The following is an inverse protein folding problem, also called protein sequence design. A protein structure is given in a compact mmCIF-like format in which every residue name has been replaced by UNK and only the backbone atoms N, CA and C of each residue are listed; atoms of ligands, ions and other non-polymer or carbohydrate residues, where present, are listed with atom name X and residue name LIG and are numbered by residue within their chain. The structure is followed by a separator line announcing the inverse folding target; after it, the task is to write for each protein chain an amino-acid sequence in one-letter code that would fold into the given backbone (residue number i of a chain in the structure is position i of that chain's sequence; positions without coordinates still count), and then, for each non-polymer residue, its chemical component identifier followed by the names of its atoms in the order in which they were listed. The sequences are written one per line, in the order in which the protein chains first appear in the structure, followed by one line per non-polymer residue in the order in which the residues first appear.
data_IF_788448178634
#
_entry.id   IF_788448178634
#
_cell.length_a   1.000
_cell.length_b   1.000
_cell.length_c   1.000
_cell.angle_alpha   90.00
_cell.angle_beta   90.00
_cell.angle_gamma   90.00
#
_symmetry.space_group_name_H-M   'P 1'
#
loop_
_entity.id
_entity.type
_entity.pdbx_description
1 polymer ?
#
# COMPACT_ATOMS: atom_id res chain seq x y z
N UNK A 1 -18.47 10.71 -13.21
CA UNK A 1 -18.35 9.51 -12.83
C UNK A 1 -18.34 8.79 -13.65
N UNK A 2 -17.01 8.07 -14.22
CA UNK A 2 -16.82 7.17 -15.20
C UNK A 2 -18.21 5.66 -14.48
N UNK A 3 -18.75 4.94 -14.70
CA UNK A 3 -19.79 3.93 -14.18
C UNK A 3 -18.50 2.49 -14.06
N UNK A 4 -17.70 2.63 -12.89
CA UNK A 4 -17.23 1.65 -12.29
C UNK A 4 -17.90 1.27 -11.60
N UNK A 5 -19.21 0.87 -11.44
CA UNK A 5 -19.89 0.85 -10.21
C UNK A 5 -20.37 -1.28 -10.29
N UNK A 6 -19.50 -2.20 -10.44
CA UNK A 6 -19.48 -3.31 -9.33
C UNK A 6 -19.73 -2.86 -7.82
N UNK A 7 -20.76 -3.16 -7.19
CA UNK A 7 -21.02 -3.05 -5.73
C UNK A 7 -19.78 -3.74 -4.73
N UNK A 8 -19.11 -4.14 -5.36
CA UNK A 8 -17.59 -4.52 -4.53
C UNK A 8 -16.31 -3.71 -4.46
N UNK A 9 -16.45 -2.78 -5.64
CA UNK A 9 -15.07 -1.48 -5.53
C UNK A 9 -15.82 -0.16 -4.67
N UNK A 10 -14.79 0.70 -4.02
CA UNK A 10 -14.74 1.66 -3.54
C UNK A 10 -13.68 2.76 -4.47
N UNK A 11 -14.37 3.86 -4.32
CA UNK A 11 -13.25 4.96 -5.37
C UNK A 11 -12.88 6.12 -3.59
N UNK A 12 -12.28 6.23 -3.45
CA UNK A 12 -11.47 7.33 -2.41
C UNK A 12 -10.87 8.36 -3.03
N UNK A 13 -11.20 9.54 -3.26
CA UNK A 13 -10.18 10.71 -4.32
C UNK A 13 -9.71 11.11 -2.91
N UNK A 14 -8.45 11.24 -3.03
CA UNK A 14 -6.94 11.98 -2.59
C UNK A 14 -6.73 13.04 -3.45
N UNK A 15 -7.53 14.38 -2.09
CA UNK A 15 -7.66 15.50 -2.79
C UNK A 15 -6.18 16.04 -2.67
N UNK A 16 -5.13 15.16 -1.71
CA UNK A 16 -4.18 16.12 -1.69
C UNK A 16 -2.41 15.86 -3.07
N UNK A 17 -3.34 14.28 -3.19
CA UNK A 17 -2.22 13.82 -4.26
C UNK A 17 -2.77 14.19 -6.03
N UNK A 18 -4.48 14.40 -5.92
CA UNK A 18 -5.17 14.92 -7.19
C UNK A 18 -5.38 13.29 -7.78
N UNK A 19 -5.18 11.94 -6.71
CA UNK A 19 -5.74 10.87 -7.18
C UNK A 19 -6.49 10.32 -7.02
N UNK A 20 -6.80 9.40 -7.99
CA UNK A 20 -8.09 8.27 -7.16
C UNK A 20 -7.58 6.85 -6.62
N UNK A 21 -8.12 6.14 -5.53
CA UNK A 21 -7.69 5.67 -5.13
C UNK A 21 -8.92 4.24 -5.20
N UNK A 22 -8.85 3.45 -5.99
CA UNK A 22 -9.34 2.57 -6.36
C UNK A 22 -9.28 0.91 -5.65
N UNK A 23 -9.98 0.46 -4.79
CA UNK A 23 -9.91 -0.92 -4.39
C UNK A 23 -11.04 -1.82 -3.20
N UNK A 24 -11.00 -2.87 -3.61
CA UNK A 24 -12.23 -3.92 -3.19
C UNK A 24 -12.35 -4.49 -1.55
N UNK A 25 -13.36 -3.33 -0.96
CA UNK A 25 -13.85 -3.81 0.30
C UNK A 25 -13.87 -4.79 0.71
N UNK A 26 -13.37 -5.67 0.27
CA UNK A 26 -13.64 -7.38 1.12
C UNK A 26 -12.62 -7.76 0.68
N UNK A 27 -11.44 -7.44 0.39
CA UNK A 27 -10.27 -7.93 -0.12
C UNK A 27 -8.92 -6.66 -0.05
N UNK A 28 -9.10 -5.78 1.27
CA UNK A 28 -7.88 -4.89 1.56
C UNK A 28 -6.77 -4.63 1.08
N UNK A 29 -6.13 -3.77 0.47
CA UNK A 29 -4.41 -4.14 -0.22
C UNK A 29 -3.70 -2.71 0.41
N UNK A 30 -3.67 -2.19 -1.42
CA UNK A 30 -2.64 -1.34 -1.40
C UNK A 30 -3.66 -0.42 -2.22
N UNK A 31 -4.25 -0.66 -3.18
CA UNK A 31 -4.86 0.20 -4.24
C UNK A 31 -4.27 0.47 -5.08
N UNK A 32 -5.28 0.41 -6.31
CA UNK A 32 -4.97 0.98 -7.28
C UNK A 32 -5.02 2.55 -7.86
N UNK A 33 -4.16 3.67 -7.61
CA UNK A 33 -3.80 4.87 -8.36
C UNK A 33 -4.78 4.68 -9.56
N UNK A 34 -5.46 5.97 -9.79
CA UNK A 34 -6.25 6.72 -10.90
C UNK A 34 -6.12 8.00 -11.11
N UNK A 35 -5.37 8.76 -11.90
CA UNK A 35 -5.64 10.18 -12.34
C UNK A 35 -5.68 10.83 -13.64
N UNK A 36 -6.11 11.58 -14.24
CA UNK A 36 -6.19 12.49 -15.35
C UNK A 36 -4.38 12.99 -15.69
N UNK A 37 -3.98 12.99 -16.46
CA UNK A 37 -3.00 13.85 -17.50
C UNK A 37 -3.59 14.52 -18.78
N UNK A 38 -3.96 15.43 -18.83
CA UNK A 38 -4.26 16.31 -19.71
C UNK A 38 -5.60 15.10 -19.84
N UNK A 39 -5.95 14.31 -21.84
CA UNK A 39 -6.89 13.41 -22.16
C UNK A 39 -6.67 12.37 -22.03
N UNK A 40 -5.41 11.97 -21.51
CA UNK A 40 -5.07 10.60 -20.83
C UNK A 40 -5.24 10.30 -19.62
N UNK A 41 -5.79 9.13 -18.96
CA UNK A 41 -6.04 8.37 -17.90
C UNK A 41 -5.07 7.19 -17.63
N UNK A 42 -4.83 7.56 -16.63
CA UNK A 42 -3.35 6.93 -15.72
C UNK A 42 -3.88 6.07 -14.62
N UNK A 43 -3.41 4.68 -14.76
CA UNK A 43 -3.46 4.14 -13.71
C UNK A 43 -2.01 3.48 -13.04
N UNK A 44 -1.83 3.33 -12.00
CA UNK A 44 -0.28 2.21 -11.18
C UNK A 44 -1.15 1.33 -10.39
N UNK A 45 -0.38 0.39 -10.41
CA UNK A 45 -0.65 -0.53 -9.54
C UNK A 45 1.07 -0.93 -8.84
N UNK A 46 1.12 -0.36 -7.71
CA UNK A 46 2.48 -1.15 -6.91
C UNK A 46 2.74 -2.57 -6.34
N UNK A 47 3.30 -2.65 -6.75
CA UNK A 47 4.34 -3.96 -6.29
C UNK A 47 5.14 -3.97 -5.19
N UNK A 48 5.21 -5.15 -4.06
CA UNK A 48 4.26 -5.70 -4.53
C UNK A 48 2.83 -5.94 -3.79
N UNK A 49 1.79 -7.04 -4.70
CA UNK A 49 0.48 -6.24 -4.11
C UNK A 49 -0.24 -8.44 -4.11
N UNK A 50 -1.65 -7.91 -3.74
CA UNK A 50 -2.58 -9.42 -3.74
C UNK A 50 -2.87 -9.76 -5.11
N UNK A 51 -2.72 -10.87 -5.16
CA UNK A 51 -3.23 -11.36 -6.77
C UNK A 51 -4.97 -10.64 -6.91
N UNK A 52 -5.33 -10.71 -5.89
CA UNK A 52 -6.89 -10.21 -6.33
C UNK A 52 -6.64 -8.57 -6.80
N UNK A 53 -5.40 -7.99 -6.38
CA UNK A 53 -5.48 -6.32 -6.66
C UNK A 53 -5.29 -6.18 -8.03
N UNK A 54 -4.28 -7.38 -8.43
CA UNK A 54 -3.46 -7.41 -10.15
C UNK A 54 -5.01 -7.70 -10.91
N UNK A 55 -5.94 -8.82 -10.44
CA UNK A 55 -7.03 -9.09 -11.06
C UNK A 55 -8.04 -7.54 -11.35
N UNK A 56 -8.48 -7.05 -10.05
CA UNK A 56 -8.74 -5.63 -9.93
C UNK A 56 -8.47 -4.92 -11.17
N UNK A 57 -7.53 -4.41 -11.16
CA UNK A 57 -6.17 -3.54 -12.36
C UNK A 57 -6.76 -4.02 -13.83
N UNK A 58 -6.38 -5.05 -13.81
CA UNK A 58 -7.25 -5.47 -15.10
C UNK A 58 -8.37 -5.11 -15.93
N UNK A 59 -9.41 -5.60 -14.18
CA UNK A 59 -10.66 -5.40 -14.95
C UNK A 59 -11.13 -4.35 -14.84
N UNK A 60 -10.70 -2.99 -14.20
CA UNK A 60 -10.51 -1.91 -14.17
C UNK A 60 -9.87 -0.88 -15.97
N UNK A 61 -8.71 -1.42 -16.49
CA UNK A 61 -8.35 -1.38 -17.38
C UNK A 61 -9.75 -1.57 -18.74
N UNK A 62 -10.17 -3.01 -18.54
CA UNK A 62 -10.82 -3.37 -19.48
C UNK A 62 -12.04 -2.67 -19.78
N UNK A 63 -12.41 -2.44 -18.62
CA UNK A 63 -14.07 -1.14 -18.08
C UNK A 63 -13.47 0.17 -18.65
N UNK A 64 -12.29 0.71 -18.82
CA UNK A 64 -12.23 1.63 -19.00
C UNK A 64 -12.37 2.05 -20.21
N UNK A 65 -11.43 1.11 -21.28
CA UNK A 65 -11.30 0.65 -22.21
C UNK A 65 -12.61 0.44 -23.24
N UNK A 66 -13.47 -0.44 -22.51
CA UNK A 66 -14.76 -0.53 -23.07
C UNK A 66 -15.59 0.72 -23.27
N UNK A 67 -15.62 1.37 -22.22
CA UNK A 67 -16.54 3.25 -21.80
C UNK A 67 -15.65 3.90 -23.32
N UNK A 68 -14.45 3.62 -23.42
CA UNK A 68 -13.92 4.44 -24.37
C UNK A 68 -13.97 4.21 -25.96
N UNK A 69 -14.44 3.05 -25.78
CA UNK A 69 -14.71 2.29 -27.72
C UNK A 69 -12.82 1.95 -28.04
N UNK A 70 -12.41 1.47 -27.09
CA UNK A 70 -10.89 0.86 -27.19
C UNK A 70 -10.94 -0.66 -27.13
N UNK A 71 -10.16 -1.25 -27.63
CA UNK A 71 -9.32 -2.23 -27.38
C UNK A 71 -8.01 -2.73 -26.67
N UNK A 72 -7.09 -1.63 -27.02
CA UNK A 72 -5.96 -1.01 -26.90
C UNK A 72 -5.78 -0.35 -25.48
N UNK A 73 -4.55 -0.72 -24.89
CA UNK A 73 -4.04 0.49 -24.33
C UNK A 73 -2.59 0.74 -24.40
N UNK A 74 -1.99 1.75 -23.46
CA UNK A 74 -0.82 1.79 -22.77
C UNK A 74 0.13 1.27 -22.02
N UNK A 75 0.55 0.02 -21.47
CA UNK A 75 1.47 -0.52 -20.49
C UNK A 75 2.93 -0.25 -20.87
N UNK A 76 3.47 0.77 -20.26
CA UNK A 76 4.71 1.14 -19.96
C UNK A 76 4.97 2.11 -21.05
N UNK A 77 5.66 1.76 -22.38
CA UNK A 77 5.57 2.33 -24.08
C UNK A 77 4.99 1.43 -24.49
N UNK A 78 4.42 0.69 -24.23
CA UNK A 78 3.67 -0.25 -25.62
C UNK A 78 2.73 -0.39 -26.00
N UNK A 79 1.96 -0.62 -26.93
CA UNK A 79 0.43 -0.95 -27.42
C UNK A 79 0.08 -1.96 -27.45
N UNK A 80 -0.83 -2.38 -26.29
CA UNK A 80 -1.44 -3.61 -25.95
C UNK A 80 -3.10 -3.85 -26.25
N UNK A 81 -3.07 -5.03 -26.49
CA UNK A 81 -4.35 -5.82 -26.65
C UNK A 81 -5.16 -6.02 -25.17
N UNK A 82 -5.89 -5.98 -25.13
CA UNK A 82 -7.42 -6.23 -23.56
C UNK A 82 -7.03 -7.81 -24.22
N UNK A 83 -6.53 -8.41 -25.28
CA UNK A 83 -6.19 -9.74 -25.42
C UNK A 83 -5.19 -10.33 -24.51
N UNK A 84 -4.36 -10.18 -24.42
CA UNK A 84 -2.69 -9.83 -23.75
C UNK A 84 -3.21 -9.80 -22.22
N UNK A 85 -4.00 -9.42 -21.52
CA UNK A 85 -4.48 -9.13 -20.27
C UNK A 85 -4.33 -10.23 -19.23
N UNK A 86 -4.43 -11.49 -19.55
CA UNK A 86 -3.82 -12.61 -18.59
C UNK A 86 -2.89 -12.90 -18.52
N UNK A 87 -2.29 -12.46 -19.64
CA UNK A 87 -0.57 -12.95 -19.91
C UNK A 87 -0.06 -12.24 -18.72
N UNK A 88 -0.22 -10.73 -19.29
CA UNK A 88 0.10 -9.63 -17.60
C UNK A 88 -0.54 -9.85 -16.29
N UNK A 89 -1.63 -10.44 -16.51
CA UNK A 89 -1.77 -10.91 -14.93
C UNK A 89 -1.05 -11.75 -14.36
N UNK A 90 -0.63 -12.74 -15.25
CA UNK A 90 0.49 -13.95 -14.96
C UNK A 90 2.17 -13.14 -14.64
N UNK A 91 2.14 -11.95 -15.43
CA UNK A 91 3.60 -11.49 -15.29
C UNK A 91 3.57 -10.83 -13.80
N UNK A 92 2.51 -10.36 -13.31
CA UNK A 92 2.56 -9.53 -12.44
C UNK A 92 2.22 -10.18 -10.93
N UNK A 93 1.45 -11.08 -11.01
CA UNK A 93 1.45 -12.57 -10.40
C UNK A 93 3.05 -12.10 -9.25
N UNK A 94 3.70 -13.40 -10.55
CA UNK A 94 5.41 -13.61 -10.83
C UNK A 94 5.85 -11.96 -10.09
N UNK A 95 6.17 -11.59 -10.77
CA UNK A 95 7.10 -10.28 -10.06
C UNK A 95 6.75 -9.96 -8.64
N UNK A 96 4.83 -9.63 -7.95
CA UNK A 96 4.48 -9.84 -6.48
C UNK A 96 4.85 -11.04 -6.07
N UNK A 97 5.21 -11.96 -6.38
CA UNK A 97 6.08 -12.95 -5.64
C UNK A 97 7.66 -12.80 -5.79
N UNK A 98 8.51 -12.78 -7.03
CA UNK A 98 9.93 -11.88 -6.74
C UNK A 98 10.01 -10.82 -5.80
N UNK A 99 9.18 -10.05 -5.78
CA UNK A 99 9.61 -8.68 -4.81
C UNK A 99 9.30 -9.23 -3.41
N UNK A 100 8.42 -10.11 -2.86
CA UNK A 100 8.28 -11.11 -2.19
C UNK A 100 10.02 -11.62 -1.16
N UNK A 101 10.03 -12.54 -2.29
CA UNK A 101 11.78 -13.27 -2.10
C UNK A 101 12.84 -12.08 -1.74
N UNK A 102 12.54 -11.27 -2.64
CA UNK A 102 13.68 -10.12 -2.63
C UNK A 102 13.21 -9.69 -1.29
N UNK A 103 12.89 -9.19 -0.88
CA UNK A 103 12.20 -8.67 0.65
C UNK A 103 12.16 -9.72 1.18
N UNK A 104 12.40 -11.16 1.59
CA UNK A 104 12.64 -11.94 2.47
C UNK A 104 14.04 -11.99 2.53
N UNK A 105 14.47 -12.25 0.88
CA UNK A 105 16.14 -12.47 1.36
C UNK A 105 17.05 -10.76 2.37
N UNK A 106 16.81 -9.59 1.40
CA UNK A 106 17.23 -8.10 2.22
C UNK A 106 16.80 -8.32 3.61
N UNK A 107 16.05 -8.41 4.30
CA UNK A 107 15.27 -8.37 5.54
C UNK A 107 16.11 -9.61 6.27
N UNK A 108 15.99 -11.25 6.04
CA UNK A 108 16.79 -11.59 6.76
C UNK A 108 18.71 -11.88 6.25
N UNK A 109 19.06 -11.12 5.88
CA UNK A 109 20.58 -10.79 5.63
C UNK A 109 20.77 -9.28 6.70
N UNK A 110 20.02 -9.02 7.28
CA UNK A 110 19.88 -7.41 7.54
C UNK A 110 20.20 -6.34 6.86
N UNK A 111 19.81 -6.43 5.44
CA UNK A 111 20.05 -5.46 4.36
C UNK A 111 19.25 -4.25 4.59
N UNK A 112 17.40 -4.65 5.20
CA UNK A 112 16.69 -4.09 5.80
C UNK A 112 15.90 -4.57 7.11
N UNK A 113 16.14 -3.17 7.63
CA UNK A 113 15.29 -4.24 9.30
C UNK A 113 14.00 -4.49 8.96
N UNK A 114 12.95 -3.55 8.18
CA UNK A 114 12.07 -3.36 7.70
C UNK A 114 11.14 -3.20 6.64
N UNK A 115 10.66 -3.45 5.57
CA UNK A 115 9.87 -2.67 4.80
C UNK A 115 8.56 -2.23 5.12
N UNK A 116 8.16 -0.90 4.54
CA UNK A 116 7.00 -0.28 4.59
C UNK A 116 6.43 -0.10 3.60
N UNK A 117 5.40 0.06 3.54
CA UNK A 117 4.47 0.00 1.95
C UNK A 117 3.36 0.87 2.60
N UNK A 118 2.70 1.59 1.63
CA UNK A 118 1.04 1.82 2.25
C UNK A 118 0.02 1.26 1.60
N UNK A 119 -0.99 0.40 2.45
CA UNK A 119 -2.43 -0.05 2.25
C UNK A 119 -3.06 1.39 2.05
N UNK A 120 -4.40 0.71 1.72
CA UNK A 120 -5.67 1.77 1.79
C UNK A 120 -5.92 2.54 2.06
N UNK A 121 -6.17 2.17 3.95
CA UNK A 121 -6.15 3.15 4.84
C UNK A 121 -4.58 3.26 5.59
N UNK A 122 -3.90 2.13 5.77
CA UNK A 122 -3.12 1.99 6.92
C UNK A 122 -2.01 2.10 6.43
N UNK A 123 -0.66 2.72 6.59
CA UNK A 123 0.85 2.11 6.75
C UNK A 123 1.24 0.70 6.98
N UNK A 124 1.72 -0.19 6.36
CA UNK A 124 2.43 -1.48 6.81
C UNK A 124 3.71 -1.45 6.89
N UNK A 125 4.23 -1.76 7.87
CA UNK A 125 5.41 -2.62 8.22
C UNK A 125 5.86 -4.08 8.52
N UNK A 126 6.42 -4.01 7.14
CA UNK A 126 6.42 -5.46 7.34
C UNK A 126 8.05 -6.14 7.54
N UNK A 127 8.31 -6.75 9.23
CA UNK A 127 9.91 -7.08 9.53
C UNK A 127 10.16 -8.13 8.96
N UNK A 128 11.05 -9.18 9.45
CA UNK A 128 11.64 -9.97 9.74
C UNK A 128 10.19 -11.07 9.94
N UNK A 129 9.75 -11.12 10.93
CA UNK A 129 8.67 -11.77 11.56
C UNK A 129 7.12 -11.93 11.09
N UNK A 130 7.05 -11.05 10.15
CA UNK A 130 5.87 -11.12 9.68
C UNK A 130 6.25 -11.83 7.72
N UNK A 131 7.27 -11.21 6.95
CA UNK A 131 7.42 -11.55 6.12
C UNK A 131 7.88 -13.23 6.27
N UNK A 132 8.39 -13.66 7.29
CA UNK A 132 8.38 -15.48 7.69
C UNK A 132 6.95 -15.83 7.34
N UNK A 133 6.03 -15.21 8.02
CA UNK A 133 5.00 -16.04 7.91
C UNK A 133 4.03 -15.40 6.35
N UNK A 134 4.39 -14.24 6.14
CA UNK A 134 4.06 -14.56 4.29
C UNK A 134 4.63 -15.31 3.52
N UNK A 135 5.78 -15.32 3.73
CA UNK A 135 6.70 -16.35 2.91
C UNK A 135 6.58 -15.46 1.70
N UNK A 136 6.74 -16.07 0.65
CA UNK A 136 6.29 -15.73 -1.11
C UNK A 136 5.08 -16.15 -1.59
N UNK A 137 4.26 -16.02 -0.62
CA UNK A 137 2.63 -16.64 -0.87
C UNK A 137 2.02 -15.30 -0.68
N UNK A 138 1.21 -15.25 -2.86
CA UNK A 138 0.27 -14.38 -2.63
C UNK A 138 -0.99 -14.23 -1.87
N UNK A 139 -1.39 -15.38 -0.99
CA UNK A 139 -2.91 -15.74 -0.34
C UNK A 139 -2.59 -15.03 0.83
N UNK A 140 -1.70 -15.77 1.85
CA UNK A 140 -0.81 -15.37 2.77
C UNK A 140 -0.58 -13.98 2.90
N UNK A 141 0.02 -12.82 1.90
CA UNK A 141 0.29 -11.56 1.76
C UNK A 141 -1.36 -10.63 1.85
N UNK A 142 -2.10 -11.41 1.01
CA UNK A 142 -3.36 -10.85 0.79
C UNK A 142 -4.18 -10.97 2.32
N UNK A 143 -4.29 -12.18 2.95
CA UNK A 143 -4.85 -11.96 4.46
C UNK A 143 -4.20 -11.20 5.42
N UNK A 144 -2.81 -11.20 5.13
CA UNK A 144 -1.94 -10.16 6.18
C UNK A 144 -2.00 -9.13 5.71
N UNK A 145 -2.05 -8.00 4.74
CA UNK A 145 -2.68 -6.87 4.24
C UNK A 145 -4.34 -6.64 4.71
N UNK A 146 -5.55 -7.93 4.04
CA UNK A 146 -6.44 -7.37 4.70
C UNK A 146 -6.45 -7.14 6.26
N UNK A 147 -6.33 -8.06 6.95
CA UNK A 147 -6.12 -8.16 8.37
C UNK A 147 -5.80 -6.32 8.94
N UNK A 148 -4.82 -6.10 8.23
CA UNK A 148 -4.39 -4.88 8.78
C UNK A 148 -5.20 -3.43 8.25
N UNK A 149 -5.63 -3.67 7.17
CA UNK A 149 -6.48 -2.48 6.65
C UNK A 149 -7.70 -2.31 7.04
N UNK A 150 -8.51 -3.84 7.49
CA UNK A 150 -9.53 -3.74 7.91
C UNK A 150 -9.52 -3.25 9.80
N UNK A 151 -8.63 -3.15 10.38
CA UNK A 151 -8.82 -2.26 11.40
C UNK A 151 -9.46 -0.64 11.39
N UNK A 152 -10.56 -1.12 12.17
CA UNK A 152 -11.17 0.43 12.29
C UNK A 152 -10.26 1.18 13.76
N UNK A 153 -9.04 1.50 13.58
CA UNK A 153 -7.98 2.31 14.79
C UNK A 153 -7.45 3.19 14.03
N UNK A 154 -7.20 4.33 15.14
CA UNK A 154 -5.96 5.06 14.69
C UNK A 154 -4.47 4.47 14.42
N UNK A 155 -4.01 4.47 13.60
CA UNK A 155 -2.21 4.46 13.70
C UNK A 155 -1.42 5.20 13.96
N UNK A 156 -0.57 5.53 14.78
CA UNK A 156 -0.12 6.23 15.58
C UNK A 156 1.35 6.76 14.41
N UNK A 157 1.39 8.08 13.93
CA UNK A 157 2.61 8.36 12.92
C UNK A 157 3.46 9.04 14.10
N UNK A 158 4.95 8.53 14.22
CA UNK A 158 5.66 9.17 14.77
C UNK A 158 6.10 10.51 14.62
N UNK A 159 6.73 11.45 15.51
CA UNK A 159 7.59 12.80 14.85
C UNK A 159 8.76 12.63 16.08
N UNK A 160 9.80 13.07 15.42
CA UNK A 160 11.13 13.46 15.50
C UNK A 160 11.37 14.86 16.48
N UNK A 161 12.23 14.69 17.77
CA UNK A 161 11.90 16.25 17.66
C UNK A 161 13.23 16.46 18.37
N UNK A 162 14.14 17.63 18.25
CA UNK A 162 15.19 18.03 19.05
C UNK A 162 14.95 18.72 20.17
N UNK A 163 15.53 17.54 21.25
CA UNK A 163 15.77 18.55 22.48
C UNK A 163 16.48 19.90 22.72
N UNK A 164 16.73 20.71 23.25
CA UNK A 164 17.68 21.59 23.45
C UNK A 164 19.12 21.26 23.84
N UNK A 165 19.13 19.88 24.44
CA UNK A 165 20.18 19.70 24.31
C UNK A 165 20.86 18.65 23.78
N UNK A 166 20.14 19.15 22.31
CA UNK A 166 20.66 18.26 20.90
C UNK A 166 20.40 16.87 20.78
N UNK A 167 19.77 16.54 21.93
CA UNK A 167 19.29 14.92 21.12
C UNK A 167 17.58 15.11 20.69
N UNK A 168 18.00 13.63 20.03
CA UNK A 168 16.78 13.49 19.12
C UNK A 168 15.62 12.59 19.88
N UNK A 169 14.28 12.57 20.31
CA UNK A 169 13.19 12.05 20.99
C UNK A 169 11.98 11.65 19.72
N UNK A 170 11.57 10.59 19.44
CA UNK A 170 10.62 10.23 18.35
C UNK A 170 9.41 10.41 20.09
N UNK A 171 8.38 10.96 19.47
CA UNK A 171 6.92 10.76 19.87
C UNK A 171 5.60 9.93 18.75
N UNK A 172 5.04 9.15 19.53
CA UNK A 172 3.59 8.85 18.95
C UNK A 172 2.68 9.51 19.89
N UNK A 173 1.68 10.60 18.58
CA UNK A 173 0.75 10.75 19.65
C UNK A 173 -0.62 10.20 19.70
N UNK A 174 -1.27 10.03 20.66
CA UNK A 174 -2.63 9.32 20.38
C UNK A 174 -3.79 10.09 21.39
N UNK A 175 -4.95 10.07 21.29
CA UNK A 175 -5.89 10.57 21.26
C UNK A 175 -6.50 9.49 22.40
N UNK A 176 -6.92 10.18 23.92
CA UNK A 176 -7.73 9.36 24.75
C UNK A 176 -9.21 8.92 23.92
N UNK A 177 -9.81 7.79 24.30
CA UNK A 177 -11.07 6.95 24.21
C UNK A 177 -10.90 6.52 22.29
N UNK A 178 -9.74 6.57 21.84
CA UNK A 178 -9.99 6.46 20.30
C UNK A 178 -8.76 5.41 20.31
N UNK A 179 -9.29 4.15 20.05
CA UNK A 179 -8.54 2.91 20.01
C UNK A 179 -7.59 3.26 18.92
N UNK A 180 -6.17 3.02 19.10
CA UNK A 180 -4.86 3.40 18.38
C UNK A 180 -3.88 2.45 18.55
N UNK A 181 -3.14 2.03 17.32
CA UNK A 181 -2.26 1.08 17.03
C UNK A 181 -0.44 1.69 17.12
N UNK A 182 0.18 1.70 18.13
CA UNK A 182 1.75 1.84 18.05
C UNK A 182 2.40 0.70 17.27
N UNK A 183 3.41 0.55 16.67
CA UNK A 183 4.47 -0.28 16.66
C UNK A 183 5.08 -0.46 17.75
N UNK A 184 5.36 -1.87 18.22
CA UNK A 184 6.15 -2.34 18.98
C UNK A 184 7.54 -2.28 19.21
N UNK A 185 8.30 -2.27 17.95
CA UNK A 185 9.48 -1.32 17.31
C UNK A 185 9.22 0.00 17.10
N UNK A 186 9.59 1.05 17.67
CA UNK A 186 9.52 2.36 16.97
C UNK A 186 10.19 2.88 15.92
N UNK A 187 9.95 3.56 14.83
CA UNK A 187 10.25 3.93 13.73
C UNK A 187 9.43 5.25 13.15
N UNK A 188 10.29 5.45 12.48
CA UNK A 188 9.21 7.07 11.26
C UNK A 188 9.21 6.62 10.09
N UNK A 189 8.10 6.43 10.14
CA UNK A 189 7.72 6.12 8.37
C UNK A 189 8.49 6.97 7.18
N UNK A 190 8.85 6.09 6.33
CA UNK A 190 9.59 6.43 5.24
C UNK A 190 10.75 7.22 5.38
N UNK A 191 11.21 7.31 6.51
CA UNK A 191 12.59 8.11 6.56
C UNK A 191 13.42 7.20 7.37
N UNK A 192 14.62 7.04 7.55
CA UNK A 192 15.65 6.52 8.18
C UNK A 192 16.24 7.38 9.33
N UNK A 193 15.68 7.97 9.96
CA UNK A 193 16.14 9.20 10.90
C UNK A 193 17.40 7.75 11.77
N UNK A 194 18.68 7.88 11.85
CA UNK A 194 18.90 7.49 13.35
C UNK A 194 19.54 8.01 14.47
N UNK A 195 19.70 7.88 15.32
CA UNK A 195 20.25 8.46 16.68
C UNK A 195 18.89 9.12 17.32
N UNK A 196 18.15 8.51 17.10
CA UNK A 196 16.77 8.61 18.25
C UNK A 196 17.03 7.81 19.76
N UNK A 197 17.53 8.57 20.60
CA UNK A 197 17.87 8.35 22.02
C UNK A 197 16.70 7.96 22.57
N UNK A 198 15.36 8.62 22.34
CA UNK A 198 13.74 7.83 23.00
C UNK A 198 12.55 8.04 22.55
N UNK A 199 12.09 7.03 23.02
CA UNK A 199 10.53 7.41 22.20
C UNK A 199 9.67 6.75 23.30
N UNK A 200 8.49 7.73 22.82
CA UNK A 200 7.63 8.34 24.09
C UNK A 200 6.00 8.37 23.10
N UNK A 201 4.98 7.67 24.17
CA UNK A 201 3.47 7.75 23.80
C UNK A 201 3.00 8.90 24.91
N UNK A 202 2.13 9.94 23.90
CA UNK A 202 2.14 11.12 24.33
C UNK A 202 0.51 10.80 23.62
N UNK A 203 -0.50 10.97 25.43
CA UNK A 203 -1.92 10.69 25.27
C UNK A 203 -2.50 12.19 25.64
N UNK A 204 -2.97 12.61 24.22
CA UNK A 204 -3.74 14.02 24.36
C UNK A 204 -4.87 13.73 24.62
N UNK A 205 -5.31 14.59 25.70
CA UNK A 205 -6.89 14.92 26.19
C UNK A 205 -7.48 15.22 25.51
N UNK A 206 -9.25 14.66 25.06
CA UNK A 206 -9.73 15.57 24.44
C UNK A 206 -9.99 16.84 25.05
#
# INVERSE_FOLDING_TARGET
AYGISDDNYRLIRNEMAENTLIYDENRLARGIDLWLDGTDILLSLSLPTTRSEIRLFYHVITTICNEVGTKKYIREEDSVSLKDNERFIQYDEEASIGALKDLQEKIGNDEYRRFEIFGVFNPISISLKEIQKIGNNLEQFEKYLHEIQALDVYYATSNVYRTPEEKLIGIYAIVADVPSVVPTEPYVIMNQIEGVEAWYVMLKKR
#
